data_IF_390940163648
#
_entry.id   IF_390940163648
#
_cell.length_a   1.000
_cell.length_b   1.000
_cell.length_c   1.000
_cell.angle_alpha   90.00
_cell.angle_beta   90.00
_cell.angle_gamma   90.00
#
_symmetry.space_group_name_H-M   'P 1'
#
loop_
_entity.id
_entity.type
_entity.pdbx_description
1 polymer ?
#
# COMPACT_ATOMS: atom_id res chain seq x y z
N UNK A 1 -1.10 42.29 62.57
CA UNK A 1 -0.75 42.41 61.34
C UNK A 1 -0.23 40.34 61.38
N UNK A 2 -1.16 39.30 60.98
CA UNK A 2 -0.29 37.74 60.83
C UNK A 2 0.78 38.06 60.12
N UNK A 3 2.51 37.14 60.10
CA UNK A 3 3.38 36.93 59.37
C UNK A 3 2.96 36.07 58.03
N UNK A 4 3.07 36.53 56.62
CA UNK A 4 3.21 36.04 56.16
C UNK A 4 4.45 35.09 55.84
N UNK A 5 4.23 33.37 56.28
CA UNK A 5 5.18 32.94 56.12
C UNK A 5 5.38 32.71 54.33
N UNK A 6 7.16 32.70 54.26
CA UNK A 6 8.17 33.11 53.46
C UNK A 6 7.95 31.38 52.43
N UNK A 7 7.33 31.20 51.62
CA UNK A 7 7.78 29.66 51.14
C UNK A 7 9.17 29.62 50.76
N UNK A 8 9.99 28.52 51.39
CA UNK A 8 11.60 28.28 51.47
C UNK A 8 11.44 28.08 49.86
N UNK A 9 12.40 28.84 49.30
CA UNK A 9 12.92 28.62 47.50
C UNK A 9 13.31 27.05 47.03
N UNK A 10 13.93 26.84 48.53
CA UNK A 10 15.02 25.16 48.22
C UNK A 10 13.96 24.39 48.09
N UNK A 11 12.88 24.05 48.30
CA UNK A 11 11.67 22.95 47.96
C UNK A 11 11.01 23.32 46.54
N UNK A 12 10.88 24.54 45.67
CA UNK A 12 10.24 24.97 45.05
C UNK A 12 11.81 24.20 43.45
N UNK A 13 12.63 24.71 44.28
CA UNK A 13 13.80 24.06 43.04
C UNK A 13 14.06 22.35 43.54
N UNK A 14 13.44 21.67 44.19
CA UNK A 14 13.48 20.23 43.93
C UNK A 14 12.47 19.79 43.24
N UNK A 15 11.05 20.40 43.51
CA UNK A 15 10.20 19.81 42.40
C UNK A 15 10.31 19.96 41.19
N UNK A 16 11.01 21.32 40.29
CA UNK A 16 11.28 21.56 39.48
C UNK A 16 11.93 20.89 38.65
N UNK A 17 13.12 20.46 39.53
CA UNK A 17 14.25 19.05 39.12
C UNK A 17 13.40 18.06 38.89
N UNK A 18 12.12 17.25 40.11
CA UNK A 18 11.86 16.26 39.83
C UNK A 18 10.48 16.69 38.35
N UNK A 19 10.09 17.63 38.26
CA UNK A 19 9.35 17.56 36.94
C UNK A 19 10.07 17.49 35.54
N UNK A 20 11.19 18.65 35.78
CA UNK A 20 11.75 18.37 34.47
C UNK A 20 12.65 16.65 34.27
N UNK A 21 12.89 15.95 35.25
CA UNK A 21 13.26 14.62 34.98
C UNK A 21 12.12 13.56 34.35
N UNK A 22 10.96 13.75 35.33
CA UNK A 22 9.99 13.08 34.59
C UNK A 22 9.77 13.62 33.27
N UNK A 23 9.62 14.73 33.05
CA UNK A 23 9.06 15.01 32.13
C UNK A 23 10.74 14.63 30.49
N UNK A 24 11.40 14.50 31.03
CA UNK A 24 12.66 14.29 30.32
C UNK A 24 12.16 12.51 29.91
N UNK A 25 12.19 11.55 31.07
CA UNK A 25 12.09 10.32 30.44
C UNK A 25 10.29 10.33 29.63
N UNK A 26 9.31 11.06 30.03
CA UNK A 26 8.36 10.75 29.12
C UNK A 26 8.62 11.10 27.56
N UNK A 27 9.53 11.86 27.44
CA UNK A 27 9.76 12.40 26.24
C UNK A 27 11.13 11.84 25.74
N UNK A 28 11.79 11.16 25.98
CA UNK A 28 12.33 9.83 25.92
C UNK A 28 11.68 8.60 24.99
N UNK A 29 10.99 8.33 25.86
CA UNK A 29 10.10 7.43 25.72
C UNK A 29 9.23 7.62 24.41
N UNK A 30 8.52 8.60 24.51
CA UNK A 30 7.68 9.34 22.88
C UNK A 30 8.35 9.33 22.23
N UNK A 31 9.87 9.72 21.81
CA UNK A 31 10.70 9.63 20.76
C UNK A 31 11.15 8.35 20.66
N UNK A 32 11.27 7.42 21.40
CA UNK A 32 11.52 6.01 20.99
C UNK A 32 10.75 5.18 19.92
N UNK A 33 8.97 5.21 20.98
CA UNK A 33 8.02 5.00 20.45
C UNK A 33 7.81 5.78 18.69
N UNK A 34 7.88 6.55 18.65
CA UNK A 34 8.00 7.78 17.52
C UNK A 34 8.98 6.96 16.47
N UNK A 35 9.69 6.73 16.64
CA UNK A 35 10.53 6.68 15.68
C UNK A 35 10.47 4.76 15.33
N UNK A 36 10.27 4.01 16.22
CA UNK A 36 9.57 2.38 16.05
C UNK A 36 8.08 2.91 14.87
N UNK A 37 7.42 3.37 15.67
CA UNK A 37 6.24 3.62 13.99
C UNK A 37 6.47 4.00 13.06
N UNK A 38 7.51 5.43 12.84
CA UNK A 38 8.09 5.62 11.54
C UNK A 38 8.43 4.64 10.65
N UNK A 39 9.37 4.01 11.52
CA UNK A 39 10.47 2.31 11.11
C UNK A 39 9.23 1.31 9.81
N UNK A 40 8.26 1.36 11.29
CA UNK A 40 6.80 0.46 10.17
C UNK A 40 6.47 0.83 9.60
N UNK A 41 6.01 2.31 9.46
CA UNK A 41 5.07 2.73 8.27
C UNK A 41 5.96 2.88 7.33
N UNK A 42 7.08 3.27 7.26
CA UNK A 42 8.29 3.32 6.09
C UNK A 42 8.63 1.65 4.90
N UNK A 43 8.63 0.91 6.16
CA UNK A 43 8.30 -0.33 5.74
C UNK A 43 6.95 -0.87 4.77
N UNK A 44 5.37 -0.44 5.77
CA UNK A 44 4.59 -0.71 4.66
C UNK A 44 4.75 0.41 3.71
N UNK A 45 4.53 1.20 3.87
CA UNK A 45 5.04 2.20 1.86
C UNK A 45 5.61 1.67 1.49
N UNK A 46 7.07 0.84 1.53
CA UNK A 46 7.67 -0.06 0.84
C UNK A 46 6.66 -0.79 -0.06
N UNK A 47 6.40 -1.94 0.74
CA UNK A 47 5.88 -2.76 0.57
C UNK A 47 4.31 -2.83 0.02
N UNK A 48 3.71 -1.40 -0.31
CA UNK A 48 2.43 -1.01 -0.74
C UNK A 48 2.61 -0.59 -2.14
N UNK A 49 4.37 -0.13 -2.39
CA UNK A 49 4.75 0.87 -3.51
C UNK A 49 4.59 -0.36 -4.79
N UNK A 50 5.65 -1.74 -3.78
CA UNK A 50 6.02 -2.85 -4.86
C UNK A 50 4.95 -3.05 -4.87
N UNK A 51 3.65 -3.38 -4.20
CA UNK A 51 2.01 -4.04 -4.54
C UNK A 51 1.75 -3.47 -5.36
N UNK A 52 1.71 -2.36 -5.72
CA UNK A 52 1.68 -1.63 -6.66
C UNK A 52 2.01 -1.67 -7.95
N UNK A 53 3.59 -1.72 -7.88
CA UNK A 53 4.28 -1.85 -9.30
C UNK A 53 3.92 -3.24 -9.88
N UNK A 54 3.81 -4.27 -8.97
CA UNK A 54 3.62 -5.68 -9.54
C UNK A 54 2.00 -5.63 -10.22
N UNK A 55 0.78 -4.77 -9.37
CA UNK A 55 -0.06 -4.88 -9.88
C UNK A 55 -0.49 -4.04 -11.63
N UNK A 56 0.46 -3.24 -11.48
CA UNK A 56 0.19 -2.04 -13.08
C UNK A 56 1.05 -2.59 -13.91
N UNK A 57 2.13 -3.53 -13.20
CA UNK A 57 2.87 -4.47 -14.69
C UNK A 57 1.92 -5.59 -14.64
N UNK A 58 0.78 -6.29 -13.81
CA UNK A 58 -0.22 -7.12 -14.11
C UNK A 58 -0.95 -6.04 -15.55
N UNK A 59 -1.28 -5.42 -14.57
CA UNK A 59 -2.74 -4.42 -15.68
C UNK A 59 -2.16 -5.05 -16.99
N UNK A 60 -0.65 -4.21 -16.90
CA UNK A 60 -0.03 -3.57 -18.85
C UNK A 60 -0.14 -4.86 -19.33
N UNK A 61 0.01 -5.99 -18.64
CA UNK A 61 0.58 -7.65 -19.31
C UNK A 61 -1.14 -7.74 -19.68
N UNK A 62 -1.64 -7.96 -19.19
CA UNK A 62 -3.48 -8.32 -19.04
C UNK A 62 -4.13 -7.74 -20.52
N UNK A 63 -3.68 -6.29 -20.45
CA UNK A 63 -4.42 -5.36 -21.66
C UNK A 63 -3.44 -5.42 -22.85
N UNK A 64 -1.89 -6.10 -22.67
CA UNK A 64 -1.58 -6.50 -24.07
C UNK A 64 -2.16 -7.60 -24.37
N UNK A 65 -2.43 -8.42 -23.48
CA UNK A 65 -2.98 -10.00 -23.64
C UNK A 65 -4.43 -9.72 -24.28
N UNK A 66 -5.42 -8.78 -23.94
CA UNK A 66 -6.51 -8.40 -24.45
C UNK A 66 -6.52 -8.16 -25.53
N UNK A 67 -5.64 -6.82 -25.95
CA UNK A 67 -5.38 -6.48 -27.59
C UNK A 67 -5.08 -7.36 -28.16
N UNK A 68 -3.73 -8.53 -27.94
CA UNK A 68 -3.66 -9.63 -28.74
C UNK A 68 -4.53 -10.50 -28.96
N UNK A 69 -5.63 -10.38 -28.19
CA UNK A 69 -6.88 -11.72 -28.06
C UNK A 69 -7.84 -11.05 -29.12
N UNK A 70 -7.89 -9.64 -29.29
CA UNK A 70 -8.92 -8.69 -29.82
C UNK A 70 -8.35 -8.13 -31.04
N UNK A 71 -7.27 -8.99 -31.15
CA UNK A 71 -6.90 -8.64 -33.04
C UNK A 71 -7.91 -9.68 -33.57
N UNK A 72 -7.84 -9.27 -34.81
CA UNK A 72 -8.82 -9.47 -35.98
C UNK A 72 -8.67 -10.73 -36.14
N UNK A 73 -7.34 -11.41 -36.57
CA UNK A 73 -7.22 -13.10 -36.53
C UNK A 73 -7.23 -13.87 -35.04
N UNK A 74 -7.51 -13.69 -34.18
CA UNK A 74 -7.45 -14.10 -33.02
C UNK A 74 -9.27 -14.34 -32.81
N UNK A 75 -10.04 -13.33 -32.87
CA UNK A 75 -11.39 -13.27 -33.65
C UNK A 75 -12.17 -14.15 -34.17
N UNK A 76 -11.40 -14.07 -35.61
CA UNK A 76 -11.91 -15.31 -36.44
C UNK A 76 -11.29 -16.56 -36.33
N UNK A 77 -10.28 -16.82 -35.61
CA UNK A 77 -10.16 -17.80 -34.86
C UNK A 77 -10.80 -18.72 -33.88
N UNK A 78 -11.53 -17.89 -33.28
CA UNK A 78 -12.34 -17.68 -32.46
C UNK A 78 -13.65 -18.12 -32.92
N UNK A 79 -14.06 -17.54 -33.95
CA UNK A 79 -15.51 -17.82 -34.57
C UNK A 79 -15.50 -18.92 -35.43
N UNK A 80 -13.98 -19.20 -36.11
CA UNK A 80 -14.09 -20.55 -36.56
C UNK A 80 -13.96 -21.52 -35.81
N UNK A 81 -13.62 -21.24 -34.61
CA UNK A 81 -13.31 -23.27 -34.03
C UNK A 81 -14.79 -22.80 -33.03
N UNK A 82 -15.53 -22.06 -32.33
CA UNK A 82 -16.76 -21.84 -31.53
C UNK A 82 -17.77 -21.86 -32.25
N UNK A 83 -18.06 -20.56 -33.28
CA UNK A 83 -19.11 -20.63 -34.16
C UNK A 83 -19.41 -21.75 -35.47
N UNK A 84 -18.11 -22.27 -35.84
CA UNK A 84 -18.35 -23.03 -36.79
C UNK A 84 -18.45 -22.12 -37.83
N UNK A 85 -17.88 -21.07 -38.15
CA UNK A 85 -17.72 -19.34 -39.19
C UNK A 85 -16.93 -20.22 -39.69
N UNK A 86 -16.79 -19.55 -41.42
CA UNK A 86 -15.98 -20.26 -42.83
C UNK A 86 -15.78 -18.80 -43.41
N UNK A 87 -14.95 -18.77 -43.89
CA UNK A 87 -14.44 -17.42 -45.05
C UNK A 87 -15.66 -17.70 -46.54
N UNK A 88 -15.86 -16.32 -46.91
CA UNK A 88 -17.01 -16.21 -47.78
C UNK A 88 -16.73 -17.31 -49.00
N UNK A 89 -15.84 -17.85 -49.52
CA UNK A 89 -15.03 -18.68 -50.63
C UNK A 89 -14.55 -20.57 -49.92
N UNK A 90 -15.26 -20.50 -48.57
CA UNK A 90 -14.40 -21.81 -47.92
C UNK A 90 -16.22 -22.71 -48.12
N UNK A 91 -15.75 -23.63 -48.20
CA UNK A 91 -17.08 -25.10 -48.29
C UNK A 91 -16.80 -26.16 -47.54
N UNK A 92 -18.06 -26.15 -46.43
CA UNK A 92 -18.29 -26.91 -45.38
C UNK A 92 -18.50 -28.18 -46.25
N UNK A 93 -17.76 -29.87 -45.54
CA UNK A 93 -17.84 -31.09 -46.55
C UNK A 93 -18.69 -31.26 -44.80
N UNK A 94 -19.47 -31.64 -44.56
CA UNK A 94 -20.18 -32.83 -43.14
C UNK A 94 -20.60 -34.23 -44.14
N UNK A 95 -19.35 -35.11 -43.58
CA UNK A 95 -19.60 -36.34 -44.14
C UNK A 95 -20.16 -37.10 -42.92
N UNK A 96 -21.51 -37.68 -42.95
CA UNK A 96 -22.34 -38.16 -42.31
C UNK A 96 -22.08 -39.84 -42.46
N UNK A 97 -21.32 -40.54 -41.33
CA UNK A 97 -21.39 -42.15 -41.23
C UNK A 97 -22.64 -42.57 -41.07
#
# INVERSE_FOLDING_TARGET
MKPVKKKNPLLRHKFLVLFIIAFSIYFVVTVINQEIRLRDLKVEEVRLNQEIERLSEEKEKLEQDLKASQSLDNIEKIARSKLKMVMPNEIIYVIQE
#
